data_IF_712175350628
#
_entry.id   IF_712175350628
#
_cell.length_a   1.000
_cell.length_b   1.000
_cell.length_c   1.000
_cell.angle_alpha   90.00
_cell.angle_beta   90.00
_cell.angle_gamma   90.00
#
_symmetry.space_group_name_H-M   'P 1'
#
loop_
_entity.id
_entity.type
_entity.pdbx_description
1 polymer ?
#
# COMPACT_ATOMS: atom_id res chain seq x y z
N UNK A 1 22.66 19.42 -14.71
CA UNK A 1 21.73 20.32 -15.49
C UNK A 1 20.43 19.55 -15.29
N UNK A 2 20.46 18.46 -16.57
CA UNK A 2 19.50 17.31 -16.95
C UNK A 2 19.03 16.63 -15.61
N UNK A 3 19.49 15.83 -14.78
CA UNK A 3 18.82 15.33 -13.47
C UNK A 3 18.35 16.23 -12.92
N UNK A 4 18.88 17.38 -12.68
CA UNK A 4 18.21 18.67 -11.64
C UNK A 4 16.59 18.75 -12.17
N UNK A 5 17.09 19.39 -13.61
CA UNK A 5 15.72 19.53 -14.49
C UNK A 5 14.78 18.10 -14.72
N UNK A 6 14.45 17.13 -14.48
CA UNK A 6 14.18 15.90 -14.24
C UNK A 6 13.98 16.08 -12.95
N UNK A 7 14.17 16.25 -12.29
CA UNK A 7 13.37 16.18 -11.02
C UNK A 7 12.57 17.33 -10.27
N UNK A 8 12.79 18.06 -10.78
CA UNK A 8 12.16 19.59 -10.47
C UNK A 8 11.11 19.43 -11.77
N UNK A 9 10.87 18.47 -12.32
CA UNK A 9 9.55 18.33 -13.35
C UNK A 9 9.00 17.01 -12.54
N UNK A 10 9.37 16.38 -12.23
CA UNK A 10 8.68 14.99 -11.41
C UNK A 10 8.21 15.57 -10.48
N UNK A 11 8.95 16.73 -9.20
CA UNK A 11 8.42 17.52 -8.36
C UNK A 11 6.92 17.84 -8.67
N UNK A 12 7.37 19.00 -9.73
CA UNK A 12 5.96 19.65 -10.10
C UNK A 12 4.80 18.97 -10.50
N UNK A 13 5.18 17.45 -11.11
CA UNK A 13 3.82 17.13 -11.00
C UNK A 13 3.29 16.36 -9.94
N UNK A 14 4.17 16.03 -8.79
CA UNK A 14 3.86 15.32 -7.58
C UNK A 14 3.13 16.05 -6.67
N UNK A 15 3.34 17.63 -7.13
CA UNK A 15 2.74 18.60 -6.25
C UNK A 15 1.62 19.00 -7.00
N UNK A 16 1.13 18.57 -8.32
CA UNK A 16 0.14 19.06 -8.60
C UNK A 16 -0.75 17.59 -8.73
N UNK A 17 -0.62 17.40 -8.49
CA UNK A 17 -1.32 15.62 -7.92
C UNK A 17 -1.82 15.73 -6.44
N UNK A 18 -1.36 16.80 -5.39
CA UNK A 18 -1.50 17.39 -4.47
C UNK A 18 -0.37 16.37 -3.25
N UNK A 19 0.66 16.49 -4.15
CA UNK A 19 1.88 15.37 -2.65
C UNK A 19 2.34 16.64 -2.15
N UNK A 20 2.68 16.88 -1.29
CA UNK A 20 3.85 16.85 -0.74
C UNK A 20 5.09 16.58 -1.11
N UNK A 21 6.04 17.20 -1.63
CA UNK A 21 7.51 16.99 -2.39
C UNK A 21 8.40 17.22 -1.08
N UNK A 22 9.10 17.14 -0.38
CA UNK A 22 10.22 17.06 0.32
C UNK A 22 11.31 17.11 -0.66
N UNK A 23 12.43 18.28 -0.22
CA UNK A 23 13.75 19.10 -1.14
C UNK A 23 14.78 18.92 -0.15
N UNK A 24 16.32 18.22 -0.11
CA UNK A 24 17.21 18.33 0.92
C UNK A 24 17.47 19.75 0.50
N UNK A 25 17.29 20.46 -0.35
CA UNK A 25 17.76 21.82 -0.63
C UNK A 25 17.59 22.96 0.50
N UNK A 26 16.86 22.96 0.94
CA UNK A 26 15.98 23.47 2.30
C UNK A 26 16.14 22.97 3.27
N UNK A 27 16.68 22.20 4.38
CA UNK A 27 17.00 21.20 5.17
C UNK A 27 17.84 20.36 5.07
N UNK A 28 19.10 20.55 5.67
CA UNK A 28 20.26 19.80 5.89
C UNK A 28 19.83 18.80 7.34
N UNK A 29 19.13 19.15 8.44
CA UNK A 29 18.54 18.14 9.17
C UNK A 29 17.40 17.22 8.71
N UNK A 30 16.18 17.30 7.59
CA UNK A 30 15.67 16.89 7.18
C UNK A 30 16.40 15.19 6.43
N UNK A 31 17.47 15.73 5.85
CA UNK A 31 18.66 14.69 5.07
C UNK A 31 19.11 13.25 6.03
N UNK A 32 19.49 13.80 7.12
CA UNK A 32 19.49 13.04 8.56
C UNK A 32 18.70 12.69 9.26
N UNK A 33 17.18 13.22 9.28
CA UNK A 33 16.44 12.21 10.02
C UNK A 33 15.84 11.43 8.93
N UNK A 34 15.61 11.69 7.57
CA UNK A 34 15.22 10.95 6.62
C UNK A 34 16.00 9.24 6.41
N UNK A 35 17.41 9.63 6.35
CA UNK A 35 18.32 8.34 6.24
C UNK A 35 17.90 7.67 7.98
N UNK A 36 18.61 8.25 8.91
CA UNK A 36 18.17 7.45 10.11
C UNK A 36 17.03 6.44 10.06
N UNK A 37 15.43 7.30 10.05
CA UNK A 37 14.60 6.45 10.26
C UNK A 37 14.53 5.53 8.70
N UNK A 38 14.93 5.47 7.18
CA UNK A 38 15.64 4.45 6.37
C UNK A 38 16.20 3.29 7.49
N UNK A 39 17.18 3.90 7.76
CA UNK A 39 18.66 2.74 8.22
C UNK A 39 17.55 2.03 9.31
N UNK A 40 18.05 3.02 10.31
CA UNK A 40 17.38 2.82 12.18
C UNK A 40 16.07 2.19 12.00
N UNK A 41 14.91 2.67 11.22
CA UNK A 41 13.45 2.05 11.61
C UNK A 41 12.68 3.22 12.33
N UNK A 42 13.35 3.78 13.38
CA UNK A 42 12.73 4.78 14.39
C UNK A 42 12.39 6.09 13.76
N UNK A 43 10.97 6.60 14.39
CA UNK A 43 10.56 7.45 14.10
C UNK A 43 11.65 8.59 14.71
N UNK A 44 12.06 9.48 13.96
CA UNK A 44 12.79 10.97 14.24
C UNK A 44 12.11 11.26 15.39
N UNK A 45 10.62 11.21 15.71
CA UNK A 45 9.93 12.09 16.78
C UNK A 45 10.61 11.02 18.25
N UNK A 46 11.16 10.00 17.99
CA UNK A 46 11.19 9.09 19.42
C UNK A 46 12.69 9.47 19.71
N UNK A 47 13.35 9.86 19.08
CA UNK A 47 14.75 10.44 19.28
C UNK A 47 15.33 11.66 18.19
N UNK A 48 15.04 13.03 18.78
CA UNK A 48 15.06 14.06 18.21
C UNK A 48 16.65 14.51 17.54
N UNK A 49 16.91 15.21 16.44
CA UNK A 49 18.63 15.23 15.46
C UNK A 49 19.17 15.76 16.76
N UNK A 50 18.42 16.60 17.69
CA UNK A 50 19.07 17.42 18.60
C UNK A 50 19.65 16.98 20.09
N UNK A 51 18.75 16.17 19.74
CA UNK A 51 19.11 14.82 21.43
C UNK A 51 20.29 14.10 20.69
N UNK A 52 20.47 13.40 19.47
CA UNK A 52 20.99 12.14 19.09
C UNK A 52 22.51 13.17 18.64
N UNK A 53 22.51 13.93 18.15
CA UNK A 53 23.83 15.38 17.97
C UNK A 53 24.71 14.95 19.41
N UNK A 54 23.31 15.17 20.89
CA UNK A 54 24.28 15.86 21.84
C UNK A 54 24.71 14.32 22.97
N UNK A 55 24.01 13.36 22.35
CA UNK A 55 24.78 11.68 22.93
C UNK A 55 25.79 11.03 22.05
N UNK A 56 26.22 11.78 20.62
CA UNK A 56 27.29 11.48 20.05
C UNK A 56 28.03 12.19 20.87
N UNK A 57 28.30 13.42 20.57
CA UNK A 57 28.91 14.75 20.75
C UNK A 57 29.68 14.11 22.34
N UNK A 58 28.80 13.98 23.35
CA UNK A 58 29.01 12.97 25.02
C UNK A 58 30.24 12.00 24.65
N UNK A 59 29.35 11.34 24.15
CA UNK A 59 30.42 9.85 24.35
C UNK A 59 31.18 9.82 23.26
N UNK A 60 31.94 11.01 22.47
CA UNK A 60 33.17 11.34 21.64
C UNK A 60 33.75 11.66 23.00
N UNK A 61 33.52 12.94 23.55
CA UNK A 61 34.23 13.42 24.83
C UNK A 61 34.45 12.22 25.69
N UNK A 62 33.45 11.62 26.15
CA UNK A 62 33.88 10.78 27.29
C UNK A 62 35.10 9.06 26.52
N UNK A 63 35.07 9.44 25.35
CA UNK A 63 36.07 8.85 24.57
C UNK A 63 37.41 9.50 24.78
N UNK A 64 37.33 10.44 24.77
CA UNK A 64 38.55 11.48 24.66
C UNK A 64 38.70 11.76 23.39
N UNK A 65 38.23 11.62 22.41
CA UNK A 65 38.10 11.60 20.74
C UNK A 65 38.05 12.86 20.87
N UNK A 66 38.47 13.60 19.59
CA UNK A 66 38.81 14.69 18.97
C UNK A 66 36.95 15.42 18.48
N UNK A 67 36.08 16.01 18.85
CA UNK A 67 34.85 16.41 18.18
C UNK A 67 34.57 17.13 17.33
N UNK A 68 35.95 18.04 16.56
CA UNK A 68 35.86 18.93 15.75
C UNK A 68 35.80 17.90 14.77
N UNK A 69 35.67 16.50 14.46
CA UNK A 69 36.41 15.63 13.58
C UNK A 69 34.94 14.42 13.78
N UNK A 70 33.68 14.69 14.01
CA UNK A 70 32.87 13.50 14.05
C UNK A 70 32.39 13.40 12.89
N UNK A 71 32.98 12.13 11.83
CA UNK A 71 31.70 11.90 10.87
C UNK A 71 30.51 12.23 10.60
N UNK A 72 30.02 12.10 9.85
CA UNK A 72 28.82 12.72 9.39
C UNK A 72 27.82 11.23 9.65
N UNK A 73 28.28 10.27 9.30
CA UNK A 73 27.39 8.63 9.77
C UNK A 73 26.95 8.62 10.58
N UNK A 74 27.81 9.24 11.96
CA UNK A 74 27.69 8.88 13.48
C UNK A 74 25.70 9.90 13.93
N UNK A 75 25.47 9.93 12.91
CA UNK A 75 23.96 11.09 13.64
C UNK A 75 23.10 10.20 12.68
N UNK A 76 23.46 9.28 11.63
CA UNK A 76 22.00 8.66 11.02
C UNK A 76 22.60 6.92 11.38
N UNK A 77 23.68 6.11 11.31
CA UNK A 77 24.07 5.17 11.04
C UNK A 77 23.64 3.97 12.66
N UNK A 78 23.07 2.76 11.89
CA UNK A 78 22.56 2.24 13.21
C UNK A 78 23.92 1.77 14.10
N UNK A 79 23.38 1.53 15.26
CA UNK A 79 24.94 1.18 16.25
C UNK A 79 25.42 0.10 16.10
N UNK A 80 24.38 -0.96 15.58
CA UNK A 80 24.90 -2.73 15.76
C UNK A 80 24.12 -3.29 14.63
N UNK A 81 24.92 -4.14 13.26
CA UNK A 81 25.28 -4.67 12.07
C UNK A 81 25.20 -5.82 12.52
N UNK A 82 24.30 -7.09 12.87
CA UNK A 82 24.95 -8.22 12.31
C UNK A 82 24.19 -9.31 11.37
N UNK A 83 25.31 -9.48 10.46
CA UNK A 83 25.29 -10.89 9.58
C UNK A 83 25.46 -11.93 9.34
N UNK A 84 25.76 -12.30 10.44
CA UNK A 84 25.97 -13.87 10.99
C UNK A 84 25.07 -14.21 10.54
N UNK A 85 23.61 -14.02 10.42
CA UNK A 85 22.71 -15.79 10.32
C UNK A 85 22.14 -15.23 8.62
N UNK A 86 22.32 -16.63 8.27
CA UNK A 86 21.66 -16.75 6.63
C UNK A 86 20.18 -16.58 6.09
N UNK A 87 19.46 -16.23 6.82
CA UNK A 87 17.85 -15.48 6.60
C UNK A 87 17.60 -14.51 6.56
N UNK A 88 18.35 -13.47 7.34
CA UNK A 88 17.82 -12.51 7.95
C UNK A 88 19.14 -11.86 8.84
N UNK A 89 18.81 -10.36 9.12
CA UNK A 89 20.76 -9.73 9.49
C UNK A 89 19.60 -8.58 10.61
N UNK A 90 20.26 -8.31 11.77
CA UNK A 90 20.11 -7.92 12.82
C UNK A 90 20.69 -6.95 12.92
N UNK A 91 19.94 -5.62 13.00
CA UNK A 91 19.80 -4.18 12.90
C UNK A 91 19.64 -3.39 14.23
N UNK A 92 20.62 -2.73 15.16
CA UNK A 92 19.86 -2.37 16.06
C UNK A 92 18.99 -3.27 17.25
N UNK A 93 18.62 -4.44 17.15
CA UNK A 93 17.86 -5.24 17.67
C UNK A 93 16.53 -5.27 17.25
N UNK A 94 16.58 -5.18 15.70
CA UNK A 94 15.41 -5.11 15.01
C UNK A 94 15.94 -6.48 13.75
N UNK A 95 15.10 -7.57 13.74
CA UNK A 95 15.55 -8.45 12.78
C UNK A 95 14.99 -8.35 10.93
N UNK A 96 15.65 -8.16 9.80
CA UNK A 96 15.10 -7.65 8.63
C UNK A 96 15.24 -9.36 7.88
N UNK A 97 14.59 -9.44 7.24
CA UNK A 97 15.03 -10.17 6.02
C UNK A 97 14.36 -9.51 4.21
N UNK A 98 15.21 -10.02 3.70
CA UNK A 98 14.93 -9.56 2.04
C UNK A 98 14.37 -10.50 1.46
N UNK A 99 13.08 -10.80 0.07
CA UNK A 99 12.67 -11.52 -0.54
C UNK A 99 12.89 -10.30 -1.63
N UNK A 100 13.08 -11.77 -2.96
CA UNK A 100 12.94 -10.80 -4.56
C UNK A 100 11.96 -11.75 -5.30
N UNK A 101 10.72 -10.95 -6.42
CA UNK A 101 10.64 -11.68 -7.21
C UNK A 101 11.67 -12.14 -8.40
N UNK A 102 11.41 -13.37 -8.53
CA UNK A 102 12.04 -13.73 -9.18
C UNK A 102 11.95 -13.68 -11.10
N UNK A 103 12.30 -13.35 -11.84
CA UNK A 103 11.65 -12.68 -13.50
C UNK A 103 11.04 -14.19 -14.18
N UNK A 104 10.86 -14.97 -13.63
CA UNK A 104 9.84 -16.22 -14.29
C UNK A 104 8.39 -15.94 -12.73
N UNK A 105 8.82 -15.73 -11.77
CA UNK A 105 7.65 -15.08 -10.64
C UNK A 105 6.29 -13.93 -11.18
N UNK A 106 6.69 -13.91 -12.19
CA UNK A 106 5.60 -12.53 -12.54
C UNK A 106 4.59 -13.18 -13.23
N UNK A 107 2.93 -13.04 -12.79
CA UNK A 107 2.14 -13.04 -13.90
C UNK A 107 2.45 -12.69 -15.32
N UNK A 108 1.76 -13.37 -16.29
CA UNK A 108 1.57 -12.93 -17.53
C UNK A 108 1.34 -10.82 -18.02
N UNK A 109 -0.29 -11.07 -17.12
CA UNK A 109 -0.96 -10.27 -17.06
C UNK A 109 -1.10 -9.51 -15.25
N UNK A 110 -0.76 -8.30 -15.13
CA UNK A 110 -1.05 -7.48 -13.82
C UNK A 110 -1.98 -6.45 -14.36
N UNK A 111 -3.30 -6.68 -13.41
CA UNK A 111 -3.98 -4.88 -13.16
C UNK A 111 -3.16 -3.87 -12.59
N UNK A 112 -3.73 -2.62 -13.32
CA UNK A 112 -3.29 -1.42 -12.97
C UNK A 112 -3.37 -1.44 -11.22
N UNK A 113 -2.24 -0.85 -10.85
CA UNK A 113 -1.99 -1.00 -8.99
C UNK A 113 -2.09 -2.01 -8.46
N UNK A 114 -1.17 -2.97 -9.26
CA UNK A 114 -1.49 -4.06 -8.69
C UNK A 114 -0.36 -4.29 -7.34
N UNK A 115 0.64 -3.50 -7.28
CA UNK A 115 1.58 -3.18 -6.49
C UNK A 115 0.82 -2.65 -4.87
N UNK A 116 -0.27 -2.04 -5.08
CA UNK A 116 -0.80 -1.08 -3.60
C UNK A 116 -1.16 -2.51 -2.75
N UNK A 117 -1.37 -3.75 -2.99
CA UNK A 117 -1.89 -4.61 -1.98
C UNK A 117 -0.46 -5.04 -1.26
N UNK A 118 0.62 -4.98 -1.88
CA UNK A 118 2.03 -5.38 -1.03
C UNK A 118 2.59 -3.93 -0.56
N UNK A 119 2.59 -2.85 -0.84
CA UNK A 119 2.75 -1.50 -0.69
C UNK A 119 1.84 -1.36 0.85
N UNK A 120 0.90 -1.49 0.86
CA UNK A 120 -0.33 -1.84 2.15
C UNK A 120 -0.18 -3.23 2.78
N UNK A 121 0.33 -4.26 3.17
CA UNK A 121 0.59 -5.61 3.51
C UNK A 121 0.40 -5.37 4.69
N UNK A 122 1.24 -4.51 5.54
CA UNK A 122 1.07 -4.05 6.88
C UNK A 122 2.54 -2.94 7.13
N UNK A 123 2.58 -2.60 8.62
CA UNK A 123 3.99 -2.22 9.04
C UNK A 123 5.02 -3.27 8.97
N UNK A 124 6.44 -2.79 8.51
CA UNK A 124 7.69 -3.24 8.92
C UNK A 124 7.51 -3.85 7.41
N UNK A 125 7.16 -3.27 6.33
CA UNK A 125 7.32 -4.00 4.90
C UNK A 125 7.39 -2.73 4.56
N UNK A 126 8.72 -2.93 3.89
CA UNK A 126 8.98 -1.96 2.35
C UNK A 126 9.12 -2.36 1.07
N UNK A 127 8.65 -1.62 -0.05
CA UNK A 127 8.57 -2.35 -1.36
C UNK A 127 9.55 -1.36 -2.14
N UNK A 128 10.68 -1.90 -2.35
CA UNK A 128 11.57 -0.80 -3.37
C UNK A 128 11.51 -1.29 -4.99
N UNK A 129 10.83 -0.75 -5.88
CA UNK A 129 10.85 -0.82 -7.01
C UNK A 129 11.42 -0.21 -7.91
N UNK A 130 12.70 -0.74 -8.31
CA UNK A 130 13.50 -0.43 -9.13
C UNK A 130 13.35 -0.64 -11.31
N UNK A 131 13.42 0.75 -11.85
CA UNK A 131 13.04 0.72 -12.97
C UNK A 131 14.13 1.11 -14.04
N UNK A 132 14.51 0.17 -14.61
CA UNK A 132 16.04 0.58 -15.50
C UNK A 132 15.87 0.91 -16.99
N UNK A 133 15.72 2.26 -17.33
CA UNK A 133 14.83 2.27 -18.84
C UNK A 133 16.61 1.71 -19.89
N UNK A 134 16.24 0.96 -20.77
CA UNK A 134 16.80 0.49 -21.65
C UNK A 134 17.05 1.12 -23.28
N UNK A 135 18.29 1.29 -23.53
CA UNK A 135 18.02 2.14 -25.09
C UNK A 135 17.23 1.18 -26.09
N UNK A 136 16.04 1.60 -26.87
CA UNK A 136 15.20 1.36 -27.23
C UNK A 136 16.16 0.19 -28.88
N UNK A 137 16.78 0.79 -29.58
CA UNK A 137 17.41 0.17 -30.52
C UNK A 137 17.66 -1.02 -30.33
N UNK A 138 18.87 -0.88 -29.42
CA UNK A 138 19.45 -1.93 -28.86
C UNK A 138 18.23 -3.65 -28.05
N UNK A 139 17.40 -2.89 -27.67
CA UNK A 139 16.24 -3.94 -27.38
C UNK A 139 15.51 -4.73 -28.25
N UNK A 140 15.38 -3.76 -29.47
CA UNK A 140 14.68 -4.23 -30.51
C UNK A 140 15.41 -5.42 -31.55
N UNK A 141 16.77 -4.98 -31.50
CA UNK A 141 17.74 -5.78 -32.06
C UNK A 141 17.85 -7.48 -31.55
N UNK A 142 18.01 -7.33 -30.07
CA UNK A 142 18.10 -8.28 -28.92
C UNK A 142 16.96 -8.87 -28.56
N UNK A 143 15.95 -8.66 -28.99
CA UNK A 143 14.38 -9.66 -29.37
C UNK A 143 13.90 -10.06 -30.73
N UNK A 144 14.86 -9.48 -31.47
CA UNK A 144 14.31 -9.87 -32.92
C UNK A 144 15.59 -10.77 -32.96
N UNK A 145 16.73 -11.00 -32.71
CA UNK A 145 17.62 -12.22 -32.28
C UNK A 145 16.65 -13.39 -31.83
N UNK A 146 16.29 -13.29 -30.52
CA UNK A 146 15.39 -14.04 -29.37
C UNK A 146 14.68 -15.04 -30.09
N UNK A 147 13.68 -13.76 -31.04
CA UNK A 147 12.89 -14.41 -31.52
C UNK A 147 13.09 -15.37 -32.99
N UNK A 148 14.01 -14.76 -33.52
CA UNK A 148 14.72 -15.89 -34.33
C UNK A 148 15.26 -17.43 -34.13
N UNK A 149 15.96 -17.66 -32.92
CA UNK A 149 16.56 -18.58 -32.09
C UNK A 149 15.25 -19.71 -31.91
N UNK A 150 14.69 -18.69 -30.86
CA UNK A 150 13.15 -19.52 -30.16
C UNK A 150 11.90 -20.52 -31.69
N UNK A 151 12.14 -19.46 -32.61
CA UNK A 151 11.33 -19.99 -34.08
C UNK A 151 12.34 -20.79 -34.35
N UNK A 152 13.45 -20.94 -34.33
CA UNK A 152 14.05 -22.36 -35.02
C UNK A 152 14.13 -23.44 -33.67
N UNK A 153 14.07 -23.18 -32.63
CA UNK A 153 13.98 -24.44 -31.47
C UNK A 153 12.65 -25.04 -31.71
N UNK A 154 11.67 -23.94 -31.95
CA UNK A 154 10.04 -24.47 -32.01
C UNK A 154 10.30 -25.68 -32.95
N UNK A 155 10.59 -25.15 -34.37
CA UNK A 155 10.58 -25.79 -35.47
C UNK A 155 11.23 -27.32 -35.18
N UNK A 156 11.95 -27.69 -34.58
CA UNK A 156 13.06 -28.55 -34.34
C UNK A 156 12.21 -29.14 -33.00
N UNK A 157 11.90 -29.13 -32.11
CA UNK A 157 10.85 -29.42 -31.03
C UNK A 157 9.66 -30.33 -31.61
N UNK A 158 9.19 -31.43 -31.04
CA UNK A 158 8.10 -32.36 -31.32
C UNK A 158 7.29 -32.08 -30.57
N UNK A 159 5.79 -31.93 -31.10
CA UNK A 159 4.78 -31.35 -30.41
C UNK A 159 3.91 -31.39 -29.29
N UNK A 160 4.77 -32.32 -28.74
CA UNK A 160 4.97 -33.26 -27.26
C UNK A 160 5.78 -33.00 -26.23
N UNK A 161 6.36 -31.82 -26.71
CA UNK A 161 7.48 -31.50 -25.49
C UNK A 161 6.79 -30.45 -24.37
N UNK A 162 7.15 -30.67 -23.26
CA UNK A 162 6.65 -29.04 -22.31
C UNK A 162 7.30 -28.04 -22.89
N UNK A 163 8.76 -28.48 -23.25
CA UNK A 163 9.58 -27.12 -23.97
C UNK A 163 8.82 -26.19 -24.79
N UNK A 164 7.87 -26.86 -25.32
CA UNK A 164 6.98 -26.34 -27.11
C UNK A 164 5.68 -25.09 -26.25
N UNK A 165 5.28 -25.78 -25.18
CA UNK A 165 4.87 -24.49 -24.88
C UNK A 165 5.35 -23.11 -23.92
N UNK A 166 6.58 -23.29 -23.53
CA UNK A 166 7.10 -22.49 -23.16
C UNK A 166 8.00 -21.46 -24.15
N UNK A 167 8.45 -22.04 -25.45
CA UNK A 167 8.94 -21.32 -26.21
C UNK A 167 7.83 -20.72 -27.07
N UNK A 168 6.35 -21.57 -27.43
CA UNK A 168 5.24 -20.48 -27.95
C UNK A 168 5.16 -19.10 -26.93
N UNK A 169 5.10 -19.80 -25.41
CA UNK A 169 4.60 -18.82 -24.70
C UNK A 169 5.91 -17.25 -24.70
N UNK A 170 7.36 -17.98 -24.76
CA UNK A 170 8.67 -16.78 -24.83
C UNK A 170 8.37 -16.13 -26.21
N UNK A 171 7.87 -16.67 -27.16
CA UNK A 171 7.35 -16.27 -28.97
C UNK A 171 6.43 -15.61 -28.61
N UNK A 172 4.85 -15.38 -28.54
CA UNK A 172 4.14 -14.54 -28.26
C UNK A 172 4.72 -13.16 -27.24
N UNK A 173 5.44 -13.70 -25.68
CA UNK A 173 5.72 -12.84 -25.07
C UNK A 173 7.04 -11.55 -25.96
N UNK A 174 7.96 -12.06 -26.51
CA UNK A 174 9.03 -11.36 -27.39
C UNK A 174 8.20 -10.38 -28.36
N UNK A 175 6.93 -10.90 -28.88
CA UNK A 175 6.35 -10.10 -29.85
C UNK A 175 5.71 -9.09 -29.37
N UNK A 176 4.91 -9.26 -28.53
CA UNK A 176 4.16 -8.20 -27.57
C UNK A 176 5.10 -6.97 -27.30
N UNK A 177 6.73 -6.94 -26.73
CA UNK A 177 7.12 -6.52 -26.22
C UNK A 177 7.65 -5.74 -27.67
N UNK A 178 8.03 -6.40 -28.85
CA UNK A 178 8.42 -5.53 -30.46
C UNK A 178 7.41 -5.27 -30.23
N UNK A 179 6.08 -5.29 -30.50
CA UNK A 179 4.62 -4.28 -30.63
C UNK A 179 4.80 -3.03 -29.99
N UNK A 180 4.53 -3.22 -28.72
CA UNK A 180 4.75 -2.07 -28.09
C UNK A 180 5.94 -0.93 -27.88
N UNK A 181 7.17 -1.67 -28.85
CA UNK A 181 8.70 -0.62 -28.91
C UNK A 181 8.14 0.02 -30.11
N UNK A 182 7.61 -0.90 -30.73
CA UNK A 182 6.70 -0.08 -32.20
C UNK A 182 5.74 0.81 -32.18
N UNK A 183 5.31 0.87 -30.96
CA UNK A 183 3.96 1.75 -30.56
C UNK A 183 4.42 2.99 -29.62
N UNK A 184 6.07 3.09 -29.84
CA UNK A 184 6.44 4.22 -29.35
C UNK A 184 6.28 3.69 -27.35
N UNK A 185 5.88 3.00 -27.07
CA UNK A 185 6.55 2.56 -25.62
C UNK A 185 7.94 2.17 -25.31
N UNK A 186 8.83 2.61 -24.35
CA UNK A 186 9.92 2.41 -23.71
C UNK A 186 10.06 0.89 -23.35
N UNK A 187 11.22 0.79 -23.23
CA UNK A 187 11.27 -0.61 -22.50
C UNK A 187 12.10 -0.54 -21.43
N UNK A 188 11.83 -1.20 -20.29
CA UNK A 188 12.52 -0.98 -18.89
C UNK A 188 12.88 -2.80 -18.48
N UNK A 189 14.18 -2.27 -17.90
CA UNK A 189 13.92 -3.84 -16.81
C UNK A 189 13.18 -3.20 -14.91
N UNK A 190 12.48 -4.26 -14.89
CA UNK A 190 12.12 -3.63 -13.49
C UNK A 190 12.22 -4.94 -12.67
N UNK A 191 12.55 -4.63 -10.89
CA UNK A 191 12.65 -5.48 -10.44
C UNK A 191 12.33 -5.14 -8.87
N UNK A 192 11.92 -5.46 -8.19
CA UNK A 192 11.04 -5.49 -6.98
C UNK A 192 11.23 -6.55 -5.86
N UNK A 193 12.38 -5.56 -4.85
CA UNK A 193 13.17 -6.16 -3.32
C UNK A 193 12.06 -5.67 -2.36
N UNK A 194 11.71 -6.36 -1.59
CA UNK A 194 10.97 -6.95 -0.65
C UNK A 194 11.75 -6.51 0.48
N UNK A 195 11.67 -5.81 1.64
CA UNK A 195 12.35 -5.59 3.21
C UNK A 195 11.19 -6.27 3.93
N UNK A 196 11.63 -7.00 4.90
CA UNK A 196 10.29 -7.52 5.87
C UNK A 196 11.12 -6.91 7.34
N UNK A 197 10.35 -6.46 8.35
CA UNK A 197 11.42 -5.68 9.73
C UNK A 197 10.07 -6.71 10.65
N UNK A 198 11.06 -7.16 11.95
CA UNK A 198 9.98 -7.14 12.63
C UNK A 198 11.20 -7.40 13.99
N UNK A 199 10.26 -7.55 15.26
CA UNK A 199 11.27 -7.02 16.39
C UNK A 199 11.97 -8.28 17.63
N UNK A 200 11.08 -10.00 16.57
CA UNK A 200 12.17 -10.87 16.60
C UNK A 200 12.28 -11.65 15.51
N UNK A 201 12.89 -12.84 15.79
CA UNK A 201 13.04 -13.59 14.42
C UNK A 201 11.52 -14.35 14.37
N UNK A 202 11.12 -14.81 15.17
CA UNK A 202 9.32 -15.09 15.02
C UNK A 202 8.73 -14.96 14.38
N UNK A 203 8.49 -13.46 14.29
CA UNK A 203 7.29 -12.35 13.83
C UNK A 203 7.94 -12.28 12.15
N UNK A 204 9.27 -12.59 12.60
CA UNK A 204 9.40 -12.21 10.82
C UNK A 204 9.06 -13.64 10.21
N UNK A 205 9.73 -14.50 10.61
CA UNK A 205 9.28 -15.48 9.90
C UNK A 205 7.70 -15.83 9.76
N UNK A 206 6.96 -15.42 10.69
CA UNK A 206 5.08 -15.31 10.55
C UNK A 206 4.88 -14.60 9.09
N UNK A 207 5.58 -13.15 9.20
CA UNK A 207 5.85 -12.17 8.53
C UNK A 207 5.75 -12.61 7.01
N UNK A 208 6.76 -13.34 6.61
CA UNK A 208 8.03 -13.96 5.83
C UNK A 208 6.29 -14.82 5.17
N UNK A 209 6.19 -15.60 5.91
CA UNK A 209 5.13 -16.69 5.89
C UNK A 209 3.46 -15.80 4.41
N UNK A 210 3.20 -15.07 6.03
CA UNK A 210 2.01 -13.83 5.35
C UNK A 210 2.38 -13.66 4.02
N UNK A 211 3.04 -13.20 4.00
CA UNK A 211 3.53 -12.30 2.52
C UNK A 211 4.19 -13.43 1.40
N UNK A 212 4.51 -14.34 1.52
CA UNK A 212 4.58 -15.91 0.93
C UNK A 212 2.84 -15.89 0.09
N UNK A 213 1.99 -15.94 1.40
CA UNK A 213 0.38 -16.56 0.87
C UNK A 213 -0.13 -15.40 0.21
N UNK A 214 0.08 -13.90 0.57
CA UNK A 214 -0.76 -13.04 -0.64
C UNK A 214 0.02 -13.40 -1.70
N UNK A 215 1.38 -13.11 -1.86
CA UNK A 215 1.52 -13.71 -3.58
C UNK A 215 1.48 -14.28 -4.27
N UNK A 216 1.33 -15.72 -3.58
CA UNK A 216 0.73 -16.72 -4.44
C UNK A 216 -0.79 -16.82 -5.12
N UNK A 217 -1.22 -15.46 -3.71
CA UNK A 217 -2.62 -15.56 -4.02
C UNK A 217 -2.95 -14.60 -5.02
N UNK A 218 -2.18 -14.20 -5.48
CA UNK A 218 -2.17 -12.69 -6.70
C UNK A 218 -0.94 -13.51 -7.94
N UNK A 219 -0.78 -14.90 -7.76
CA UNK A 219 -0.13 -15.88 -9.30
C UNK A 219 1.54 -15.40 -8.88
N UNK A 220 2.03 -14.50 -8.19
CA UNK A 220 3.33 -14.12 -8.04
C UNK A 220 3.93 -15.09 -6.89
N UNK A 221 5.09 -15.37 -7.47
CA UNK A 221 6.12 -16.46 -6.38
C UNK A 221 7.30 -15.34 -5.74
N UNK A 222 7.99 -15.51 -4.87
CA UNK A 222 8.95 -14.82 -4.02
C UNK A 222 10.31 -16.02 -3.90
N UNK A 223 11.15 -15.51 -3.45
CA UNK A 223 12.48 -16.12 -3.40
C UNK A 223 12.99 -15.27 -2.13
N UNK A 224 13.56 -15.85 -1.16
CA UNK A 224 14.30 -15.52 0.01
C UNK A 224 15.63 -15.07 -0.52
N UNK A 225 16.36 -14.07 0.08
CA UNK A 225 17.68 -13.52 -0.39
C UNK A 225 18.54 -14.57 0.69
N UNK A 226 18.61 -15.45 0.67
CA UNK A 226 19.16 -16.46 2.05
C UNK A 226 20.33 -16.09 1.06
N UNK A 227 21.62 -16.27 2.45
CA UNK A 227 22.89 -16.06 1.81
C UNK A 227 23.08 -14.80 1.24
N UNK A 228 22.49 -13.77 1.66
CA UNK A 228 22.89 -12.81 0.53
C UNK A 228 22.11 -11.50 1.04
N UNK A 229 21.90 -11.23 2.70
CA UNK A 229 21.29 -10.51 3.66
C UNK A 229 22.08 -9.27 3.32
N UNK A 230 23.52 -9.02 3.28
CA UNK A 230 23.99 -8.31 2.87
C UNK A 230 23.57 -7.14 1.64
N UNK A 231 23.63 -7.98 0.72
CA UNK A 231 23.43 -7.49 -0.42
C UNK A 231 22.15 -6.87 -0.57
N UNK A 232 20.80 -7.78 -0.09
CA UNK A 232 19.93 -7.13 0.27
C UNK A 232 19.72 -5.75 1.00
N UNK A 233 20.07 -6.42 1.93
CA UNK A 233 20.45 -4.57 3.00
C UNK A 233 21.14 -3.59 2.10
N UNK A 234 22.22 -3.48 1.45
CA UNK A 234 22.80 -2.70 0.61
C UNK A 234 21.60 -2.41 -0.88
N UNK A 235 21.15 -3.01 -1.11
CA UNK A 235 20.33 -2.71 -2.33
C UNK A 235 18.92 -2.01 -1.78
N UNK A 236 18.49 -2.08 0.01
CA UNK A 236 17.37 -1.38 0.22
C UNK A 236 17.70 0.03 0.76
N UNK A 237 18.88 0.42 0.75
CA UNK A 237 19.08 1.62 0.80
C UNK A 237 18.86 2.40 -0.43
N UNK A 238 18.68 3.97 0.10
CA UNK A 238 17.83 5.11 -1.08
C UNK A 238 18.85 5.26 -1.87
N UNK A 239 19.91 4.77 -2.27
CA UNK A 239 21.13 4.44 -3.19
C UNK A 239 20.89 4.55 -4.80
N UNK A 240 19.73 4.17 -5.22
CA UNK A 240 19.31 3.27 -6.22
C UNK A 240 19.70 2.61 -7.28
N UNK A 241 20.38 1.56 -6.03
CA UNK A 241 21.70 0.56 -6.37
C UNK A 241 20.75 -0.42 -6.10
N UNK A 242 20.32 -1.65 -7.47
CA UNK A 242 20.21 -3.26 -6.58
C UNK A 242 21.60 -3.77 -7.47
N UNK A 243 21.88 -4.58 -6.16
CA UNK A 243 23.05 -5.96 -6.20
C UNK A 243 23.23 -6.26 -7.40
N UNK A 244 24.18 -6.53 -8.08
CA UNK A 244 24.00 -7.15 -9.56
C UNK A 244 23.76 -8.63 -9.80
N UNK A 245 23.96 -9.42 -8.44
CA UNK A 245 22.76 -10.98 -8.56
C UNK A 245 21.66 -10.67 -8.46
N UNK A 246 21.41 -9.87 -7.50
CA UNK A 246 19.97 -9.39 -7.23
C UNK A 246 19.33 -9.05 -8.45
N UNK A 247 19.66 -8.27 -8.99
CA UNK A 247 19.04 -7.50 -9.92
C UNK A 247 19.05 -8.58 -11.46
N UNK A 248 20.45 -9.31 -11.43
CA UNK A 248 20.05 -10.54 -12.79
C UNK A 248 18.55 -11.47 -12.15
N UNK A 249 18.66 -11.84 -11.42
CA UNK A 249 17.82 -13.17 -10.77
C UNK A 249 16.53 -12.34 -11.11
N UNK A 250 16.11 -11.21 -10.90
CA UNK A 250 14.77 -10.46 -10.57
C UNK A 250 14.02 -9.37 -11.69
N UNK A 251 15.15 -9.51 -12.29
CA UNK A 251 15.03 -8.30 -13.90
C UNK A 251 13.86 -8.74 -14.58
N UNK A 252 12.62 -8.56 -14.92
CA UNK A 252 12.05 -9.00 -15.78
C UNK A 252 11.59 -7.22 -16.87
N UNK A 253 11.05 -7.55 -17.76
CA UNK A 253 10.77 -7.11 -19.27
C UNK A 253 9.52 -6.49 -18.76
N UNK A 254 9.58 -5.36 -19.08
CA UNK A 254 8.04 -4.57 -19.11
C UNK A 254 8.56 -2.74 -20.11
N UNK A 255 6.94 -2.83 -20.39
CA UNK A 255 6.50 -1.87 -21.02
C UNK A 255 6.62 -0.54 -20.49
N UNK A 256 6.34 0.59 -21.03
CA UNK A 256 5.58 1.70 -20.49
C UNK A 256 4.59 1.59 -19.45
N UNK A 257 3.49 0.77 -20.52
CA UNK A 257 2.52 0.66 -19.63
C UNK A 257 2.60 -0.40 -18.44
N UNK A 258 3.25 -1.34 -18.69
CA UNK A 258 3.73 -2.19 -17.61
C UNK A 258 4.37 -1.28 -16.36
N UNK A 259 5.57 -0.59 -16.38
CA UNK A 259 5.57 0.24 -15.55
C UNK A 259 4.77 1.10 -15.04
N UNK A 260 4.27 1.44 -15.58
CA UNK A 260 3.06 2.35 -15.15
C UNK A 260 1.77 2.22 -14.45
N UNK A 261 1.42 0.67 -14.64
CA UNK A 261 0.36 -0.10 -13.60
C UNK A 261 1.42 -0.70 -12.58
N UNK A 262 2.65 -0.09 -11.97
CA UNK A 262 3.26 -0.75 -11.00
C UNK A 262 2.82 0.61 -9.75
N UNK A 263 2.39 1.76 -10.25
CA UNK A 263 1.73 2.79 -9.40
C UNK A 263 0.71 2.57 -8.22
N UNK A 264 1.40 2.31 -7.07
CA UNK A 264 0.49 1.78 -5.64
C UNK A 264 -0.72 2.74 -5.62
N UNK A 265 -0.33 3.58 -5.65
CA UNK A 265 -1.13 5.19 -4.90
C UNK A 265 -2.24 5.36 -5.92
N UNK A 266 -3.33 4.01 -6.23
CA UNK A 266 -4.22 3.90 -6.77
C UNK A 266 -5.40 4.12 -6.06
N UNK A 267 -6.04 3.69 -5.10
CA UNK A 267 -6.69 3.85 -4.03
C UNK A 267 -6.54 4.93 -2.85
N UNK A 268 -7.84 5.35 -2.97
CA UNK A 268 -7.70 6.89 -2.05
C UNK A 268 -8.41 6.20 -0.21
N UNK A 269 -7.99 6.44 0.71
CA UNK A 269 -7.64 5.97 1.98
C UNK A 269 -9.27 7.39 2.92
N UNK A 270 -9.79 6.12 2.42
CA UNK A 270 -11.36 7.46 3.44
C UNK A 270 -11.65 7.05 4.75
N UNK A 271 -10.60 7.46 5.53
CA UNK A 271 -10.78 7.38 7.15
C UNK A 271 -10.88 8.68 8.20
N UNK A 272 -12.55 8.83 8.16
CA UNK A 272 -12.56 10.10 8.95
C UNK A 272 -12.53 9.42 10.42
N UNK A 273 -11.86 10.85 11.72
CA UNK A 273 -11.14 10.24 13.03
C UNK A 273 -12.99 10.17 14.04
N UNK A 274 -13.98 10.58 13.49
CA UNK A 274 -14.91 10.22 13.85
C UNK A 274 -16.27 9.58 13.37
N UNK A 275 -16.09 8.52 12.34
CA UNK A 275 -16.90 7.94 11.41
C UNK A 275 -17.18 6.61 12.02
N UNK A 276 -18.14 5.97 11.24
CA UNK A 276 -18.35 4.65 11.36
C UNK A 276 -17.22 4.31 10.57
N UNK A 277 -17.43 2.91 10.76
CA UNK A 277 -16.45 2.09 9.91
C UNK A 277 -17.44 0.93 9.18
N UNK A 278 -17.45 1.58 7.70
CA UNK A 278 -18.25 0.63 6.93
C UNK A 278 -17.67 -0.86 6.18
N UNK A 279 -16.45 -0.68 5.96
CA UNK A 279 -15.72 -1.91 6.04
C UNK A 279 -14.48 -1.76 5.61
N UNK A 280 -13.67 -2.49 4.91
CA UNK A 280 -12.16 -2.70 4.31
C UNK A 280 -12.34 -2.27 2.53
N UNK A 281 -11.18 -1.52 2.30
CA UNK A 281 -10.76 -1.04 1.09
C UNK A 281 -10.49 -2.36 0.36
N UNK A 282 -10.95 -2.70 -1.06
CA UNK A 282 -10.80 -4.06 -0.93
C UNK A 282 -8.78 -3.62 -2.03
N UNK A 283 -8.96 -2.49 -2.28
CA UNK A 283 -7.70 -2.07 -3.12
C UNK A 283 -6.32 -1.99 -2.48
N UNK A 284 -6.83 -1.61 -1.07
CA UNK A 284 -5.11 -0.88 -0.26
C UNK A 284 -5.35 -1.84 1.29
N UNK A 285 -6.37 -2.58 1.45
CA UNK A 285 -7.09 -3.14 3.20
C UNK A 285 -7.14 -1.84 3.75
N UNK A 286 -7.18 -1.03 3.29
CA UNK A 286 -7.16 0.10 4.26
C UNK A 286 -9.13 0.30 4.56
N UNK A 287 -9.14 0.95 6.39
CA UNK A 287 -10.07 1.48 6.58
C UNK A 287 -10.96 1.86 5.99
N UNK A 288 -12.46 1.70 5.56
CA UNK A 288 -13.30 3.04 5.30
C UNK A 288 -14.17 3.55 6.67
N UNK A 289 -13.65 4.65 7.15
CA UNK A 289 -14.49 5.20 8.26
C UNK A 289 -14.99 6.45 7.53
N UNK A 290 -16.64 6.37 7.80
CA UNK A 290 -16.87 7.87 6.89
C UNK A 290 -17.71 8.78 8.63
N UNK A 291 -17.03 9.90 8.61
CA UNK A 291 -18.65 10.38 9.30
C UNK A 291 -19.34 11.22 8.83
N UNK A 292 -20.11 11.04 8.70
CA UNK A 292 -21.54 11.57 7.54
C UNK A 292 -21.90 12.93 7.91
N UNK A 293 -21.62 13.24 9.55
CA UNK A 293 -22.12 14.21 9.82
C UNK A 293 -20.86 15.60 9.86
N UNK A 294 -20.03 15.52 9.67
CA UNK A 294 -18.46 16.19 9.11
C UNK A 294 -18.79 17.28 7.97
N UNK A 295 -18.87 18.16 8.65
CA UNK A 295 -19.73 19.26 7.45
C UNK A 295 -18.14 20.15 6.49
N UNK A 296 -17.39 19.62 6.92
CA UNK A 296 -15.80 20.29 6.27
C UNK A 296 -15.66 18.76 5.15
N UNK A 297 -15.99 18.11 5.38
CA UNK A 297 -15.94 17.03 3.99
C UNK A 297 -17.27 16.93 3.64
N UNK A 298 -18.35 16.89 4.00
CA UNK A 298 -19.24 16.73 3.06
C UNK A 298 -20.60 17.96 3.24
N UNK A 299 -20.79 17.96 2.25
CA UNK A 299 -22.46 18.77 2.24
C UNK A 299 -23.47 18.83 2.87
N UNK A 300 -24.06 17.75 3.02
CA UNK A 300 -25.01 17.58 4.02
C UNK A 300 -24.65 16.00 4.12
N UNK A 301 -25.82 15.40 5.33
CA UNK A 301 -25.74 14.02 6.21
C UNK A 301 -26.49 13.24 4.67
N UNK A 302 -27.21 13.31 3.95
CA UNK A 302 -28.11 12.70 3.21
C UNK A 302 -27.32 11.51 2.23
N UNK A 303 -27.68 10.51 2.77
CA UNK A 303 -27.69 8.96 1.61
C UNK A 303 -28.25 8.41 1.40
N UNK A 304 -27.86 7.98 0.24
CA UNK A 304 -28.57 6.93 -0.75
C UNK A 304 -28.05 5.56 -1.20
N UNK A 305 -28.93 4.52 -0.41
CA UNK A 305 -28.12 3.38 -0.44
C UNK A 305 -29.22 2.38 -1.58
N UNK A 306 -28.93 2.65 -2.69
CA UNK A 306 -29.51 1.65 -4.26
C UNK A 306 -28.42 0.38 -4.50
N UNK A 307 -29.33 -0.77 -4.92
CA UNK A 307 -28.72 -2.05 -5.51
C UNK A 307 -30.21 -2.64 -5.77
N UNK A 308 -29.69 -3.76 -6.38
CA UNK A 308 -30.69 -5.25 -6.88
C UNK A 308 -31.32 -5.84 -5.44
N UNK A 309 -32.47 -6.49 -5.79
CA UNK A 309 -32.93 -7.06 -4.96
C UNK A 309 -31.32 -8.26 -4.36
N UNK A 310 -31.40 -8.59 -2.97
CA UNK A 310 -30.98 -9.63 -2.42
C UNK A 310 -29.58 -9.12 -2.26
N UNK A 311 -29.21 -7.49 -2.45
CA UNK A 311 -27.44 -6.91 -2.65
C UNK A 311 -27.11 -6.54 -1.42
N UNK A 312 -27.79 -6.91 -0.39
CA UNK A 312 -27.43 -6.27 1.23
C UNK A 312 -27.93 -5.04 1.87
N UNK A 313 -28.66 -4.32 0.98
CA UNK A 313 -28.95 -2.75 1.46
C UNK A 313 -29.57 -3.17 2.69
N UNK A 314 -30.71 -3.48 3.27
CA UNK A 314 -31.04 -3.83 4.66
C UNK A 314 -30.01 -3.74 5.53
N UNK A 315 -29.15 -5.04 5.27
CA UNK A 315 -28.27 -5.38 6.19
C UNK A 315 -27.54 -4.05 6.49
N UNK A 316 -26.68 -3.45 5.57
CA UNK A 316 -26.07 -2.26 5.45
C UNK A 316 -26.92 -1.33 6.27
N UNK A 317 -28.32 -0.38 6.03
CA UNK A 317 -28.81 -0.15 6.77
C UNK A 317 -28.54 -0.27 7.95
N UNK A 318 -28.72 -1.41 8.60
CA UNK A 318 -28.78 -2.40 10.02
C UNK A 318 -27.55 -2.09 10.59
N UNK A 319 -26.43 -2.39 9.66
CA UNK A 319 -25.24 -2.25 10.20
C UNK A 319 -24.62 -0.57 10.83
N UNK A 320 -25.21 0.13 9.82
CA UNK A 320 -24.88 1.67 10.16
C UNK A 320 -25.61 1.97 11.38
N UNK A 321 -26.79 1.96 10.97
CA UNK A 321 -27.46 2.26 12.28
C UNK A 321 -27.27 1.87 14.00
N UNK A 322 -26.43 -0.03 14.31
CA UNK A 322 -26.07 -0.33 15.21
C UNK A 322 -24.57 0.49 15.32
N UNK A 323 -23.93 0.57 14.34
CA UNK A 323 -22.60 1.66 14.54
C UNK A 323 -22.96 2.72 15.11
N UNK A 324 -23.66 3.81 14.93
CA UNK A 324 -24.10 5.09 14.80
C UNK A 324 -24.75 4.68 16.39
N UNK A 325 -25.35 3.80 16.19
CA UNK A 325 -26.34 3.92 18.40
C UNK A 325 -24.89 3.36 18.96
N UNK A 326 -23.80 2.37 19.11
CA UNK A 326 -22.84 2.34 19.34
C UNK A 326 -21.96 3.79 19.96
N UNK A 327 -21.86 4.56 19.02
CA UNK A 327 -21.43 6.20 19.52
C UNK A 327 -22.32 6.76 20.06
N UNK A 328 -23.35 6.68 20.47
CA UNK A 328 -24.79 7.13 21.45
C UNK A 328 -25.41 8.09 20.53
N UNK A 329 -25.30 8.54 18.82
CA UNK A 329 -26.16 8.74 17.95
C UNK A 329 -27.64 8.18 18.26
N UNK A 330 -28.70 9.12 18.81
CA UNK A 330 -29.91 8.41 18.41
C UNK A 330 -30.17 8.26 17.20
N UNK A 331 -31.02 6.93 16.73
CA UNK A 331 -31.43 6.31 15.83
C UNK A 331 -33.34 6.19 15.77
N UNK A 332 -33.38 6.74 14.37
CA UNK A 332 -35.17 6.43 14.41
C UNK A 332 -34.75 5.75 12.36
N UNK A 333 -35.72 4.54 12.82
CA UNK A 333 -36.07 4.12 11.26
C UNK A 333 -37.22 3.73 11.01
N UNK A 334 -37.92 4.11 9.65
CA UNK A 334 -39.36 4.23 9.15
C UNK A 334 -39.32 3.04 8.47
N UNK A 335 -39.88 2.41 8.64
CA UNK A 335 -39.82 1.06 7.79
C UNK A 335 -40.99 0.30 7.45
N UNK A 336 -41.85 0.89 6.28
CA UNK A 336 -43.13 0.83 5.75
C UNK A 336 -43.15 -0.35 5.74
N UNK A 337 -42.44 -1.34 5.45
CA UNK A 337 -42.67 -2.52 4.09
C UNK A 337 -42.33 -3.62 4.79
N UNK A 338 -40.96 -3.59 5.14
CA UNK A 338 -40.21 -4.22 6.34
C UNK A 338 -39.91 -4.18 7.44
N UNK A 339 -40.43 -3.67 7.96
CA UNK A 339 -40.06 -3.31 9.62
C UNK A 339 -39.53 -4.57 10.14
N UNK A 340 -40.43 -5.84 10.22
CA UNK A 340 -40.36 -7.12 10.80
C UNK A 340 -38.63 -7.40 10.56
N UNK A 341 -37.64 -6.90 9.67
CA UNK A 341 -36.37 -7.08 9.39
C UNK A 341 -35.26 -6.17 10.89
N UNK A 342 -35.65 -5.46 11.25
CA UNK A 342 -35.12 -4.45 12.22
C UNK A 342 -35.45 -4.79 13.41
N UNK A 343 -36.81 -5.36 13.90
CA UNK A 343 -36.72 -6.05 15.21
C UNK A 343 -35.99 -6.64 15.86
N UNK A 344 -35.11 -7.42 15.80
CA UNK A 344 -34.19 -7.91 16.14
C UNK A 344 -33.32 -7.39 16.63
N UNK A 345 -32.74 -6.55 15.37
CA UNK A 345 -31.42 -5.11 16.61
C UNK A 345 -32.15 -4.02 17.21
N UNK A 346 -33.55 -3.57 17.17
CA UNK A 346 -33.97 -2.88 17.94
C UNK A 346 -34.33 -3.18 19.34
N UNK A 347 -34.26 -4.74 19.43
CA UNK A 347 -34.62 -5.22 20.80
C UNK A 347 -32.88 -5.27 21.36
N UNK A 348 -32.28 -5.87 20.46
CA UNK A 348 -30.88 -6.00 21.03
C UNK A 348 -30.04 -4.80 21.04
N UNK A 349 -30.94 -3.68 21.01
CA UNK A 349 -30.12 -2.28 21.52
C UNK A 349 -30.48 -1.73 22.47
N UNK A 350 -31.79 -2.45 23.15
CA UNK A 350 -32.54 -1.55 24.27
C UNK A 350 -33.42 -0.84 23.36
N UNK A 351 -33.23 -0.82 22.18
CA UNK A 351 -34.68 0.36 21.43
C UNK A 351 -35.94 0.02 21.42
N UNK A 352 -37.30 1.06 21.17
CA UNK A 352 -38.23 0.35 20.97
C UNK A 352 -38.70 0.33 19.53
N UNK A 353 -39.62 -0.69 19.61
CA UNK A 353 -40.23 -0.59 18.42
C UNK A 353 -41.74 -0.99 18.26
N UNK A 354 -42.35 -0.14 17.45
CA UNK A 354 -43.82 0.66 17.48
C UNK A 354 -43.90 -0.19 16.30
N UNK A 355 -45.45 -0.83 16.15
CA UNK A 355 -45.74 -1.42 15.02
C UNK A 355 -46.85 -0.66 14.54
N UNK A 356 -47.25 0.33 13.12
CA UNK A 356 -48.38 0.82 13.43
C UNK A 356 -49.07 -0.28 11.64
N UNK A 357 -50.31 -0.55 12.36
CA UNK A 357 -51.64 -1.38 11.82
C UNK A 357 -52.87 -1.31 11.72
N UNK A 358 -53.96 -1.40 10.79
CA UNK A 358 -55.12 -1.49 11.11
C UNK A 358 -55.71 -2.21 12.56
N UNK A 359 -54.85 -3.12 12.99
CA UNK A 359 -55.48 -4.04 13.95
C UNK A 359 -54.43 -4.04 15.25
N UNK A 360 -53.25 -2.68 15.19
CA UNK A 360 -52.50 -2.42 16.24
C UNK A 360 -53.28 -1.71 17.08
N UNK A 361 -52.95 -1.92 18.83
CA UNK A 361 -53.09 -0.83 19.45
C UNK A 361 -52.55 0.54 19.37
N UNK A 362 -51.37 0.31 18.54
CA UNK A 362 -50.68 1.62 18.21
C UNK A 362 -51.30 2.99 17.48
N UNK A 363 -51.72 4.01 17.52
CA UNK A 363 -51.62 5.46 16.42
C UNK A 363 -50.65 6.32 16.74
N UNK A 364 -50.52 7.24 15.65
CA UNK A 364 -49.68 8.45 15.81
C UNK A 364 -51.08 9.56 15.80
N UNK A 365 -50.93 10.18 16.47
CA UNK A 365 -51.81 11.39 16.44
C UNK A 365 -51.49 12.27 15.75
N UNK A 366 -51.81 12.67 14.50
CA UNK A 366 -51.28 13.66 13.63
C UNK A 366 -52.45 15.28 14.25
N UNK A 367 -53.22 15.32 15.32
CA UNK A 367 -53.32 16.37 15.77
C UNK A 367 -53.26 16.61 17.58
N UNK A 368 -52.01 16.10 17.42
CA UNK A 368 -51.48 16.10 18.78
C UNK A 368 -50.35 17.45 18.70
N UNK A 369 -50.63 18.22 19.66
CA UNK A 369 -49.68 19.96 20.04
C UNK A 369 -48.98 19.27 20.87
N UNK A 370 -48.08 19.29 20.47
CA UNK A 370 -46.49 19.37 21.73
C UNK A 370 -46.61 20.41 22.52
N UNK A 371 -46.42 19.53 23.34
CA UNK A 371 -45.83 21.33 24.55
C UNK A 371 -44.48 21.32 24.75
N UNK A 372 -44.53 22.36 23.92
CA UNK A 372 -43.16 23.04 23.81
C UNK A 372 -42.84 24.29 25.01
N UNK A 373 -42.16 24.56 25.36
CA UNK A 373 -41.44 25.52 26.12
C UNK A 373 -42.42 26.85 26.08
N UNK A 374 -42.87 26.99 24.78
CA UNK A 374 -44.08 28.01 23.64
C UNK A 374 -45.32 27.86 24.33
N UNK A 375 -45.49 29.02 24.37
CA UNK A 375 -47.60 29.09 24.70
C UNK A 375 -47.95 28.32 23.58
N UNK A 376 -49.03 27.96 23.57
CA UNK A 376 -50.21 27.20 22.41
C UNK A 376 -50.52 28.31 21.93
N UNK A 377 -50.43 29.57 22.00
CA UNK A 377 -50.40 31.16 21.02
C UNK A 377 -50.26 31.24 19.87
N UNK A 378 -48.65 30.90 20.51
CA UNK A 378 -47.96 31.17 19.49
C UNK A 378 -47.54 29.88 18.63
N UNK A 379 -47.70 28.97 19.01
CA UNK A 379 -48.06 27.90 18.03
C UNK A 379 -49.33 27.68 16.62
N UNK A 380 -49.74 28.82 17.10
CA UNK A 380 -51.37 28.86 16.30
C UNK A 380 -51.29 30.00 14.69
N UNK A 381 -50.10 30.98 15.14
CA UNK A 381 -49.33 32.00 14.08
C UNK A 381 -48.72 31.40 13.40
#
# INVERSE_FOLDING_TARGET
ASLQTAARTAANYLKQCGNEVLTPENEDEFTVDVLYNILCRQESSDIPLPQRVQDVVSSYIAAGKDTDAIPCTEFFAPQTLDFTHAKYICVDGQYRSYLLIPSYGYKSQVAAGWLSLLVNAGDGIDIDLFLTRQPKERMVNKLGQQLRINRSKIREASDTNSDFDDLDGAIRSGYFLKEGLSNNEDFYYMNILITMTADNAEDLEWRECEMRKLLISQDLNIVSCSFREEQGFLSSLPLTNLEKHLYERSKRNVLTSGAASCYPFTAYELSDDNGILLGVNKYNNSLVIVDIFNSAAYKNANIAIMGTSGAGKTFTLQLMALRMRRKGTQVFIIAPLKGHEFLRACRNTGGEFIQISPASKNCINVMEIRKTDRSVDELLD
#
